data_IF_818397998742
#
_entry.id   IF_818397998742
#
_cell.length_a   1.000
_cell.length_b   1.000
_cell.length_c   1.000
_cell.angle_alpha   90.00
_cell.angle_beta   90.00
_cell.angle_gamma   90.00
#
_symmetry.space_group_name_H-M   'P 1'
#
loop_
_entity.id
_entity.type
_entity.pdbx_description
1 polymer ?
#
# COMPACT_ATOMS: atom_id res chain seq x y z
N UNK A 1 1.30 13.29 10.58
CA UNK A 1 0.77 13.61 9.65
C UNK A 1 0.67 12.80 8.23
N UNK A 2 -0.40 13.52 7.37
CA UNK A 2 -0.76 12.50 6.59
C UNK A 2 0.46 12.32 5.16
N UNK A 3 0.63 10.85 5.00
CA UNK A 3 1.19 10.41 4.41
C UNK A 3 0.80 9.65 3.00
N UNK A 4 1.56 9.13 1.94
CA UNK A 4 0.93 8.19 0.86
C UNK A 4 2.31 7.22 0.36
N UNK A 5 1.44 5.96 0.18
CA UNK A 5 2.61 5.01 -0.33
C UNK A 5 1.98 4.50 -1.50
N UNK A 6 2.64 4.12 -2.72
CA UNK A 6 2.35 3.44 -3.51
C UNK A 6 2.42 1.97 -3.62
N UNK A 7 2.43 1.17 -4.59
CA UNK A 7 2.43 -0.06 -4.42
C UNK A 7 1.91 -0.47 -6.12
N UNK A 8 2.86 -0.92 -7.02
CA UNK A 8 2.91 -1.24 -8.15
C UNK A 8 3.17 -3.13 -8.39
N UNK A 9 2.43 -4.01 -9.36
CA UNK A 9 2.60 -4.44 -9.93
C UNK A 9 1.51 -4.97 -10.71
N UNK A 10 2.39 -6.14 -11.30
CA UNK A 10 2.10 -7.00 -12.78
C UNK A 10 0.64 -8.11 -11.86
N UNK A 11 0.67 -8.46 -11.20
CA UNK A 11 -0.04 -9.70 -10.61
C UNK A 11 -1.45 -9.15 -9.32
N UNK A 12 -2.56 -8.60 -9.58
CA UNK A 12 -3.20 -8.17 -8.79
C UNK A 12 -3.27 -8.51 -7.28
N UNK A 13 -3.76 -9.80 -7.35
CA UNK A 13 -3.08 -10.74 -5.61
C UNK A 13 -1.85 -10.06 -4.99
N UNK A 14 -1.22 -9.89 -5.25
CA UNK A 14 0.37 -9.60 -4.68
C UNK A 14 -0.20 -7.82 -4.34
N UNK A 15 -0.79 -6.53 -4.51
CA UNK A 15 -1.22 -5.76 -4.23
C UNK A 15 -1.59 -6.03 -2.50
N UNK A 16 -2.29 -6.50 -2.19
CA UNK A 16 -3.34 -7.05 -1.30
C UNK A 16 -2.06 -7.49 -0.19
N UNK A 17 -1.49 -8.06 -0.92
CA UNK A 17 0.11 -9.12 0.04
C UNK A 17 0.99 -8.13 0.57
N UNK A 18 1.79 -7.23 -0.49
CA UNK A 18 2.59 -6.38 -0.50
C UNK A 18 2.41 -5.15 0.83
N UNK A 19 0.95 -4.87 0.61
CA UNK A 19 0.24 -3.81 1.95
C UNK A 19 0.56 -4.45 2.90
N UNK A 20 0.14 -5.65 3.16
CA UNK A 20 0.05 -6.49 4.28
C UNK A 20 1.13 -6.34 4.66
N UNK A 21 2.41 -6.98 4.60
CA UNK A 21 3.89 -7.20 4.34
C UNK A 21 4.05 -5.94 4.65
N UNK A 22 3.74 -4.78 4.34
CA UNK A 22 4.72 -3.49 4.61
C UNK A 22 3.70 -2.94 5.90
N UNK A 23 2.31 -3.18 6.30
CA UNK A 23 2.09 -2.86 7.42
C UNK A 23 2.48 -3.25 8.76
N UNK A 24 2.90 -4.44 8.50
CA UNK A 24 3.75 -5.77 9.19
C UNK A 24 4.65 -5.31 9.96
N UNK A 25 5.58 -4.79 8.91
CA UNK A 25 6.54 -4.57 8.38
C UNK A 25 6.63 -3.24 9.58
N UNK A 26 6.20 -2.29 9.14
CA UNK A 26 6.00 -0.79 9.87
C UNK A 26 6.01 -1.07 11.57
N UNK A 27 4.69 -1.91 12.11
CA UNK A 27 4.37 -2.66 13.22
C UNK A 27 5.46 -3.39 14.25
N UNK A 28 6.47 -3.91 13.38
CA UNK A 28 7.70 -4.37 13.81
C UNK A 28 8.95 -3.71 14.33
N UNK A 29 8.51 -2.21 13.61
CA UNK A 29 9.20 -0.94 14.12
C UNK A 29 8.65 -0.30 15.04
N UNK A 30 7.87 -0.34 16.04
CA UNK A 30 6.99 0.13 16.91
C UNK A 30 5.89 1.31 16.36
N UNK A 31 5.78 1.07 14.69
CA UNK A 31 5.06 2.10 13.91
C UNK A 31 3.67 1.60 13.88
N UNK A 32 2.79 2.49 14.45
CA UNK A 32 1.15 2.21 13.86
C UNK A 32 0.67 2.52 12.41
N UNK A 33 0.74 2.01 11.76
CA UNK A 33 -0.16 2.44 10.46
C UNK A 33 -1.53 2.76 10.38
N UNK A 34 -2.17 3.78 10.58
CA UNK A 34 -3.65 4.17 10.63
C UNK A 34 -4.20 4.54 9.02
N UNK A 35 -4.67 3.34 8.44
CA UNK A 35 -4.94 3.93 7.16
C UNK A 35 -6.19 4.57 6.87
N UNK A 36 -5.94 5.42 6.41
CA UNK A 36 -7.18 6.61 5.96
C UNK A 36 -8.07 6.55 4.65
N UNK A 37 -7.17 5.97 3.91
CA UNK A 37 -7.94 5.38 2.15
C UNK A 37 -6.97 4.34 1.72
N UNK A 38 -7.74 4.38 0.37
CA UNK A 38 -7.08 2.93 -0.35
C UNK A 38 -7.89 3.60 -1.26
N UNK A 39 -7.00 3.80 -2.60
CA UNK A 39 -7.48 3.49 -4.06
C UNK A 39 -6.59 2.52 -4.97
N UNK A 40 -7.14 1.97 -6.25
CA UNK A 40 -6.69 1.09 -6.69
C UNK A 40 -7.21 1.65 -8.42
N UNK A 41 -6.11 1.31 -9.18
CA UNK A 41 -6.19 1.42 -10.72
C UNK A 41 -5.48 0.07 -11.38
N UNK A 42 -6.26 -0.37 -12.53
CA UNK A 42 -5.42 -1.03 -13.53
C UNK A 42 -5.29 0.20 -14.59
N UNK A 43 -3.68 -0.54 -15.27
CA UNK A 43 -3.95 -0.20 -16.83
C UNK A 43 -3.85 -1.50 -17.20
N UNK A 44 -4.38 -1.63 -18.96
CA UNK A 44 -4.57 -2.72 -19.87
C UNK A 44 -3.80 -1.96 -21.03
N UNK A 45 -2.63 -2.70 -21.21
CA UNK A 45 -2.34 -2.48 -22.35
C UNK A 45 -2.05 -3.68 -23.62
N UNK A 46 -2.20 -3.12 -24.76
CA UNK A 46 -2.73 -4.49 -25.71
C UNK A 46 -1.43 -5.58 -26.32
N UNK A 47 -0.30 -4.83 -25.71
CA UNK A 47 1.24 -5.32 -25.64
C UNK A 47 1.44 -5.90 -24.29
N UNK A 48 1.21 -5.18 -23.23
CA UNK A 48 1.81 -5.59 -21.83
C UNK A 48 0.85 -5.50 -21.16
N UNK A 49 0.98 -6.88 -19.78
CA UNK A 49 0.25 -7.09 -19.05
C UNK A 49 -0.23 -6.50 -18.07
N UNK A 50 -1.37 -6.46 -17.37
CA UNK A 50 -2.09 -5.20 -16.49
C UNK A 50 -1.26 -4.76 -15.42
N UNK A 51 -0.79 -3.89 -15.56
CA UNK A 51 -0.36 -3.12 -14.25
C UNK A 51 -1.21 -2.32 -13.53
N UNK A 52 -1.25 -3.00 -11.95
CA UNK A 52 -2.39 -2.51 -11.02
C UNK A 52 -1.75 -1.90 -10.21
N UNK A 53 -2.56 -0.55 -9.75
CA UNK A 53 -1.66 0.13 -8.86
C UNK A 53 -2.47 0.15 -7.89
N UNK A 54 -1.80 0.51 -6.30
CA UNK A 54 -2.59 0.73 -5.35
C UNK A 54 -2.13 2.20 -4.73
N UNK A 55 -2.89 2.97 -4.06
CA UNK A 55 -2.72 4.33 -3.39
C UNK A 55 -3.00 4.19 -2.08
N UNK A 56 -2.51 4.36 -0.99
CA UNK A 56 -2.24 3.94 0.54
C UNK A 56 -2.14 5.50 1.17
N UNK A 57 -3.51 6.42 1.26
CA UNK A 57 -3.31 7.22 2.31
C UNK A 57 -3.10 6.69 3.85
N UNK A 58 -2.45 7.08 4.85
CA UNK A 58 -2.21 6.77 6.16
C UNK A 58 -1.47 8.04 6.72
N UNK A 59 -1.79 7.88 8.25
CA UNK A 59 -1.07 8.44 9.03
C UNK A 59 -0.40 7.27 10.21
N UNK A 60 0.84 8.12 10.44
CA UNK A 60 1.92 6.91 11.25
C UNK A 60 1.94 7.86 12.61
N UNK A 61 1.53 6.67 13.52
CA UNK A 61 1.57 6.45 15.05
C UNK A 61 3.18 5.93 15.30
N UNK A 62 3.72 6.62 16.68
CA UNK A 62 4.39 5.72 17.45
C UNK A 62 3.47 5.74 18.59
N UNK A 63 4.18 4.06 19.13
CA UNK A 63 3.47 3.65 20.45
C UNK A 63 3.75 4.37 21.53
N UNK A 64 3.56 5.35 22.23
CA UNK A 64 3.87 6.49 23.26
C UNK A 64 3.51 7.87 22.89
N UNK A 65 2.46 8.48 22.16
CA UNK A 65 2.07 9.25 21.73
C UNK A 65 0.56 9.59 22.26
#
# INVERSE_FOLDING_TARGET
MQQVKIFETKVFSKLETDINHWIEYEYSKNRRVEIKSISHAYVASHEDFYHYTAIVAYDLKHEGE
#
